data_IF_679349259465
#
_entry.id   IF_679349259465
#
_cell.length_a   1.000
_cell.length_b   1.000
_cell.length_c   1.000
_cell.angle_alpha   90.00
_cell.angle_beta   90.00
_cell.angle_gamma   90.00
#
_symmetry.space_group_name_H-M   'P 1'
#
loop_
_entity.id
_entity.type
_entity.pdbx_description
1 polymer ?
#
# COMPACT_ATOMS: atom_id res chain seq x y z
N UNK A 1 -11.19 21.31 2.15
CA UNK A 1 -10.12 21.57 1.29
C UNK A 1 -11.07 22.49 0.06
N UNK A 2 -10.54 23.56 -0.03
CA UNK A 2 -11.58 24.86 -1.22
C UNK A 2 -12.26 23.54 -2.59
N UNK A 3 -11.27 22.83 -3.11
CA UNK A 3 -11.84 22.12 -4.23
C UNK A 3 -13.23 21.54 -3.68
N UNK A 4 -12.98 20.41 -2.39
CA UNK A 4 -14.14 19.66 -2.03
C UNK A 4 -15.59 20.60 -2.28
N UNK A 5 -15.16 21.43 -1.56
CA UNK A 5 -16.16 22.60 -1.29
C UNK A 5 -16.91 23.00 -3.02
N UNK A 6 -16.46 23.90 -3.58
CA UNK A 6 -16.50 23.71 -5.21
C UNK A 6 -17.45 22.36 -5.74
N UNK A 7 -16.82 21.41 -5.91
CA UNK A 7 -17.55 20.58 -6.75
C UNK A 7 -18.42 19.93 -5.63
N UNK A 8 -19.04 19.74 -4.45
CA UNK A 8 -20.24 19.79 -3.59
C UNK A 8 -21.05 20.81 -3.75
N UNK A 9 -20.91 21.88 -4.63
CA UNK A 9 -21.54 22.91 -5.25
C UNK A 9 -22.17 22.88 -6.53
N UNK A 10 -21.50 21.92 -7.05
CA UNK A 10 -21.73 21.55 -8.91
C UNK A 10 -20.42 21.67 -9.71
N UNK A 11 -19.33 22.12 -8.87
CA UNK A 11 -18.39 22.52 -10.17
C UNK A 11 -17.67 21.25 -9.84
N UNK A 12 -18.11 20.47 -10.98
CA UNK A 12 -17.17 19.20 -10.65
C UNK A 12 -15.78 18.68 -11.81
N UNK A 13 -15.72 19.86 -12.23
CA UNK A 13 -14.54 19.72 -13.34
C UNK A 13 -13.20 19.99 -12.53
N UNK A 14 -13.40 20.74 -10.65
CA UNK A 14 -12.07 20.44 -9.86
C UNK A 14 -11.84 19.02 -9.71
N UNK A 15 -12.55 17.99 -9.68
CA UNK A 15 -12.50 17.53 -9.50
C UNK A 15 -11.11 16.27 -10.23
N UNK A 16 -10.87 16.78 -11.58
CA UNK A 16 -9.66 16.94 -12.30
C UNK A 16 -7.99 16.71 -11.47
N UNK A 17 -8.23 18.21 -10.21
CA UNK A 17 -6.95 18.30 -9.79
C UNK A 17 -6.84 17.03 -8.71
N UNK A 18 -7.73 16.09 -8.09
CA UNK A 18 -7.84 14.72 -7.20
C UNK A 18 -7.08 13.92 -8.35
N UNK A 19 -7.68 13.72 -9.43
CA UNK A 19 -7.06 13.04 -11.00
C UNK A 19 -5.61 12.95 -10.80
N UNK A 20 -5.06 14.11 -11.21
CA UNK A 20 -3.79 14.55 -11.26
C UNK A 20 -3.22 14.31 -10.23
N UNK A 21 -3.53 14.45 -9.12
CA UNK A 21 -2.30 14.74 -7.68
C UNK A 21 -2.35 12.75 -7.16
N UNK A 22 -3.59 12.39 -7.60
CA UNK A 22 -3.62 11.05 -6.45
C UNK A 22 -3.50 9.46 -7.96
N UNK A 23 -3.78 10.01 -9.02
CA UNK A 23 -3.89 8.91 -10.02
C UNK A 23 -2.25 8.01 -10.36
N UNK A 24 -1.64 8.39 -10.26
CA UNK A 24 -0.04 7.82 -10.38
C UNK A 24 0.61 7.22 -8.73
N UNK A 25 0.30 7.76 -7.96
CA UNK A 25 0.72 7.28 -6.02
C UNK A 25 -0.52 6.18 -6.23
N UNK A 26 -1.62 6.03 -6.44
CA UNK A 26 -2.53 5.15 -6.10
C UNK A 26 -2.33 4.08 -6.98
N UNK A 27 -2.40 4.22 -8.21
CA UNK A 27 -1.86 3.17 -9.55
C UNK A 27 -0.86 2.16 -8.45
N UNK A 28 0.17 2.84 -8.57
CA UNK A 28 1.63 1.94 -7.41
C UNK A 28 1.08 1.27 -6.49
N UNK A 29 0.57 1.77 -5.27
CA UNK A 29 -0.34 0.97 -4.57
C UNK A 29 -0.82 -0.18 -4.64
N UNK A 30 -1.79 0.29 -5.84
CA UNK A 30 -2.90 -0.60 -6.11
C UNK A 30 -2.37 -2.04 -6.97
N UNK A 31 -1.68 -1.45 -7.97
CA UNK A 31 -0.59 -2.68 -8.87
C UNK A 31 0.47 -3.48 -8.26
N UNK A 32 0.67 -2.71 -6.96
CA UNK A 32 1.75 -3.86 -6.10
C UNK A 32 1.29 -4.64 -4.86
N UNK A 33 0.29 -4.07 -4.92
CA UNK A 33 -1.43 -5.50 -4.22
C UNK A 33 -1.94 -6.02 -4.94
N UNK A 34 -2.17 -5.89 -5.86
CA UNK A 34 -2.96 -6.90 -7.06
C UNK A 34 -1.96 -7.90 -8.12
N UNK A 35 -0.95 -7.27 -8.55
CA UNK A 35 -0.08 -7.70 -9.15
C UNK A 35 -0.52 -7.98 -10.66
N UNK A 36 -1.25 -7.32 -11.07
CA UNK A 36 -1.76 -7.04 -12.90
C UNK A 36 -2.29 -5.93 -12.86
N UNK A 37 -1.31 -4.82 -14.05
CA UNK A 37 -1.30 -3.63 -14.49
C UNK A 37 -3.35 -4.07 -14.99
N UNK A 38 -3.98 -4.52 -15.66
CA UNK A 38 -4.92 -4.10 -16.21
C UNK A 38 -5.88 -4.30 -15.06
N UNK A 39 -5.87 -4.97 -14.08
CA UNK A 39 -6.93 -5.11 -13.17
C UNK A 39 -6.57 -3.98 -11.95
N UNK A 40 -5.49 -3.50 -11.98
CA UNK A 40 -4.81 -1.99 -11.28
C UNK A 40 -5.64 -1.24 -11.78
N UNK A 41 -5.72 -0.50 -13.29
CA UNK A 41 -6.12 0.38 -13.93
C UNK A 41 -7.61 0.25 -13.84
N UNK A 42 -8.28 -0.81 -13.81
CA UNK A 42 -9.66 -0.86 -13.56
C UNK A 42 -10.01 -0.47 -11.88
N UNK A 43 -9.12 -1.10 -11.04
CA UNK A 43 -9.54 -0.67 -9.87
C UNK A 43 -9.24 0.83 -9.46
N UNK A 44 -8.33 1.39 -9.55
CA UNK A 44 -7.84 2.92 -10.21
C UNK A 44 -9.30 3.92 -10.40
N UNK A 45 -9.82 3.31 -11.45
CA UNK A 45 -10.61 4.10 -11.77
C UNK A 45 -12.15 4.02 -10.92
N UNK A 46 -12.74 2.86 -10.51
CA UNK A 46 -13.63 2.89 -9.68
C UNK A 46 -13.24 3.54 -8.62
N UNK A 47 -12.24 3.69 -8.02
CA UNK A 47 -11.50 3.99 -6.90
C UNK A 47 -12.14 5.91 -6.93
N UNK A 48 -11.55 6.07 -8.06
CA UNK A 48 -11.90 7.73 -8.51
C UNK A 48 -13.65 8.23 -8.35
N UNK A 49 -14.07 6.74 -9.11
CA UNK A 49 -15.79 6.83 -9.21
C UNK A 49 -16.63 6.98 -8.05
N UNK A 50 -15.68 5.83 -6.86
CA UNK A 50 -16.29 5.87 -5.25
C UNK A 50 -16.15 6.69 -4.72
N UNK A 51 -14.84 7.66 -4.77
CA UNK A 51 -14.65 8.83 -4.19
C UNK A 51 -15.20 10.04 -4.20
N UNK A 52 -15.38 10.09 -5.91
CA UNK A 52 -16.51 11.67 -6.46
C UNK A 52 -18.21 11.02 -5.72
N UNK A 53 -18.36 9.90 -6.11
CA UNK A 53 -19.89 9.46 -5.31
C UNK A 53 -19.92 9.82 -4.09
N UNK A 54 -19.12 9.67 -2.93
CA UNK A 54 -18.93 9.70 -1.40
C UNK A 54 -18.57 10.72 -1.13
N UNK A 55 -18.32 11.23 -1.99
CA UNK A 55 -17.30 12.99 -1.50
C UNK A 55 -18.30 13.58 -0.58
N UNK A 56 -19.35 13.69 -0.57
CA UNK A 56 -20.09 14.40 0.19
C UNK A 56 -20.45 13.65 2.00
N UNK A 57 -19.68 12.27 1.68
CA UNK A 57 -19.75 11.89 3.23
C UNK A 57 -18.17 12.00 3.61
N UNK A 58 -17.38 12.41 3.05
CA UNK A 58 -16.25 13.08 3.38
C UNK A 58 -16.09 14.47 4.66
N UNK A 59 -16.21 13.63 5.66
CA UNK A 59 -16.23 14.63 6.85
C UNK A 59 -14.91 15.86 7.21
N UNK A 60 -13.74 15.45 6.76
CA UNK A 60 -12.65 16.24 6.99
C UNK A 60 -11.99 15.90 7.97
N UNK A 61 -12.43 14.36 8.90
CA UNK A 61 -12.14 13.92 10.20
C UNK A 61 -10.31 13.45 10.01
N UNK A 62 -9.65 13.19 8.57
CA UNK A 62 -8.42 13.09 8.12
C UNK A 62 -7.94 13.72 6.84
N UNK A 63 -6.76 13.54 6.74
CA UNK A 63 -6.51 14.47 5.26
C UNK A 63 -7.26 13.30 4.17
N UNK A 64 -8.14 14.53 3.23
CA UNK A 64 -8.63 13.73 2.14
C UNK A 64 -7.14 12.89 1.85
N UNK A 65 -5.99 13.07 1.45
CA UNK A 65 -4.86 11.96 0.84
C UNK A 65 -5.18 10.74 1.76
N UNK A 66 -5.14 10.82 2.86
CA UNK A 66 -5.74 9.48 3.94
C UNK A 66 -7.04 8.68 2.93
N UNK A 67 -7.81 9.56 3.25
CA UNK A 67 -9.02 9.13 2.77
C UNK A 67 -9.27 7.99 1.60
N UNK A 68 -8.60 9.16 0.36
CA UNK A 68 -8.59 8.44 -0.80
C UNK A 68 -7.48 7.50 -0.81
N UNK A 69 -6.66 7.04 -0.23
CA UNK A 69 -5.26 5.95 0.42
C UNK A 69 -6.29 5.05 0.92
N UNK A 70 -7.26 5.12 1.66
CA UNK A 70 -8.34 4.05 2.57
C UNK A 70 -9.29 3.59 1.28
N UNK A 71 -9.87 4.06 0.21
CA UNK A 71 -10.39 3.46 -0.20
C UNK A 71 -9.84 2.67 -1.19
N UNK A 72 -8.34 3.08 -1.69
CA UNK A 72 -7.63 2.53 -2.75
C UNK A 72 -7.38 0.92 -2.62
N UNK A 73 -6.74 1.24 -0.73
CA UNK A 73 -6.02 0.04 0.01
C UNK A 73 -7.47 -0.98 0.17
N UNK A 74 -8.50 -0.66 0.20
CA UNK A 74 -9.49 -1.31 0.75
C UNK A 74 -10.03 -2.09 -0.73
N UNK A 75 -10.40 -1.38 -1.89
CA UNK A 75 -10.48 -1.75 -3.10
C UNK A 75 -9.41 -2.77 -3.44
N UNK A 76 -8.30 -2.58 -3.64
CA UNK A 76 -7.52 -3.84 -3.81
C UNK A 76 -7.43 -4.94 -3.23
N UNK A 77 -7.13 -4.90 -1.61
CA UNK A 77 -7.43 -5.98 -0.42
C UNK A 77 -8.27 -7.02 -0.64
N UNK A 78 -9.71 -5.93 -1.40
CA UNK A 78 -10.93 -6.74 -1.36
C UNK A 78 -10.95 -7.63 -2.75
N UNK A 79 -9.89 -7.11 -3.98
CA UNK A 79 -9.52 -7.57 -5.07
C UNK A 79 -8.73 -8.92 -4.91
N UNK A 80 -7.99 -8.92 -4.46
CA UNK A 80 -7.03 -10.09 -3.31
C UNK A 80 -7.87 -11.46 -2.87
N UNK A 81 -8.46 -10.95 -2.16
CA UNK A 81 -9.76 -11.94 -1.69
C UNK A 81 -10.12 -12.79 -2.26
N UNK A 82 -10.56 -12.15 -3.32
CA UNK A 82 -11.24 -13.26 -4.51
C UNK A 82 -10.35 -13.86 -5.64
N UNK A 83 -9.02 -13.72 -5.50
CA UNK A 83 -7.87 -14.50 -6.01
C UNK A 83 -7.47 -15.08 -4.91
N UNK A 84 -7.86 -16.28 -4.78
CA UNK A 84 -6.70 -17.54 -4.04
C UNK A 84 -5.26 -17.49 -4.51
N UNK A 85 -4.88 -16.70 -3.56
CA UNK A 85 -2.99 -16.62 -3.92
C UNK A 85 -2.30 -17.51 -3.09
N UNK A 86 -1.80 -19.20 -3.30
CA UNK A 86 -0.85 -19.52 -3.03
C UNK A 86 0.01 -18.39 -1.93
N UNK A 87 -0.25 -18.37 -0.90
CA UNK A 87 1.27 -17.86 0.04
C UNK A 87 2.01 -19.02 0.43
N UNK A 88 3.33 -18.82 -0.03
CA UNK A 88 3.83 -19.46 0.51
C UNK A 88 4.50 -19.43 2.38
N UNK A 89 3.91 -20.33 2.35
CA UNK A 89 4.32 -20.99 4.23
C UNK A 89 5.56 -20.66 4.86
N UNK A 90 6.09 -19.92 5.32
CA UNK A 90 6.83 -19.31 6.79
C UNK A 90 7.07 -20.06 7.41
N UNK A 91 7.83 -20.63 8.38
CA UNK A 91 7.56 -20.68 9.68
C UNK A 91 7.41 -19.58 10.58
N UNK A 92 7.14 -19.25 11.31
CA UNK A 92 7.22 -18.37 12.58
C UNK A 92 8.57 -18.11 12.88
N UNK A 93 8.78 -19.07 13.67
CA UNK A 93 10.56 -19.23 14.14
C UNK A 93 11.82 -18.79 12.78
N UNK A 94 11.47 -19.38 11.63
CA UNK A 94 12.38 -18.93 11.04
C UNK A 94 12.34 -17.55 10.53
N UNK A 95 11.14 -16.60 10.61
CA UNK A 95 11.10 -15.30 10.61
C UNK A 95 11.47 -14.40 11.63
N UNK A 96 11.44 -14.96 13.27
CA UNK A 96 11.97 -14.55 14.35
C UNK A 96 13.05 -14.42 14.65
N UNK A 97 13.78 -15.64 13.76
CA UNK A 97 15.06 -16.06 14.32
C UNK A 97 15.73 -14.57 12.85
N UNK A 98 15.91 -13.56 12.35
CA UNK A 98 16.37 -12.60 11.48
C UNK A 98 16.44 -11.84 12.76
N UNK A 99 18.30 -11.81 12.54
CA UNK A 99 18.08 -10.08 13.57
C UNK A 99 17.90 -8.82 13.32
N UNK A 100 17.63 -7.89 14.24
CA UNK A 100 16.40 -6.81 14.03
C UNK A 100 17.53 -5.56 12.73
N UNK A 101 19.31 -5.98 13.22
CA UNK A 101 19.83 -4.99 12.36
C UNK A 101 19.91 -5.21 10.99
N UNK A 102 19.76 -6.43 10.45
CA UNK A 102 19.44 -6.97 9.22
C UNK A 102 18.15 -6.88 8.36
N UNK A 103 17.42 -7.06 9.83
CA UNK A 103 15.69 -6.59 8.63
C UNK A 103 15.75 -4.91 8.37
N UNK A 104 16.13 -4.15 9.36
CA UNK A 104 16.28 -2.83 9.40
C UNK A 104 16.75 -2.20 8.12
N UNK A 105 17.83 -3.07 8.03
CA UNK A 105 18.65 -2.47 6.53
C UNK A 105 18.25 -3.17 5.40
N UNK A 106 17.53 -4.42 5.33
CA UNK A 106 17.07 -4.94 4.26
C UNK A 106 16.97 -4.28 2.86
N UNK A 107 16.10 -3.27 2.85
CA UNK A 107 15.36 -2.38 1.50
C UNK A 107 16.80 -1.95 1.36
N UNK A 108 17.82 -1.32 2.12
CA UNK A 108 18.29 -0.31 1.44
C UNK A 108 20.09 -0.96 1.31
N UNK A 109 20.18 -2.31 1.42
CA UNK A 109 20.92 -2.79 0.88
C UNK A 109 21.28 -3.65 -0.40
N UNK A 110 20.14 -3.39 -1.57
CA UNK A 110 20.16 -3.20 -2.64
C UNK A 110 21.44 -2.41 -3.52
N UNK A 111 22.03 -3.26 -3.56
CA UNK A 111 23.23 -1.99 -4.48
C UNK A 111 23.65 -2.56 -5.97
N UNK A 112 23.72 -3.85 -6.30
CA UNK A 112 23.68 -4.51 -7.54
C UNK A 112 22.22 -4.62 -8.21
N UNK A 113 22.37 -5.36 -9.18
CA UNK A 113 20.90 -5.90 -10.32
C UNK A 113 20.26 -7.01 -9.47
N UNK A 114 21.51 -8.02 -9.58
CA UNK A 114 20.76 -9.84 -8.40
C UNK A 114 20.09 -9.47 -7.29
N UNK A 115 20.72 -8.30 -6.62
CA UNK A 115 19.90 -7.95 -5.01
C UNK A 115 18.78 -7.21 -5.62
N UNK A 116 18.48 -6.25 -5.95
CA UNK A 116 17.51 -5.27 -6.63
C UNK A 116 16.27 -6.93 -7.05
N UNK A 117 16.44 -7.60 -8.04
CA UNK A 117 15.93 -8.56 -8.48
C UNK A 117 15.36 -9.32 -7.36
N UNK A 118 16.25 -9.94 -6.44
CA UNK A 118 15.85 -10.93 -5.53
C UNK A 118 14.94 -9.94 -4.25
N UNK A 119 14.99 -8.86 -4.25
CA UNK A 119 14.32 -8.08 -3.41
C UNK A 119 12.86 -8.22 -3.94
N UNK A 120 12.88 -7.53 -5.20
CA UNK A 120 11.52 -7.65 -5.84
C UNK A 120 11.06 -8.39 -5.66
N UNK A 121 11.47 -10.35 -5.90
CA UNK A 121 10.83 -11.29 -6.33
C UNK A 121 10.36 -11.78 -4.61
N UNK A 122 10.85 -11.22 -3.90
CA UNK A 122 10.45 -11.55 -2.04
C UNK A 122 9.30 -10.38 -2.01
N UNK A 123 9.36 -9.35 -2.46
CA UNK A 123 7.88 -8.37 -2.23
C UNK A 123 7.18 -8.80 -3.22
N UNK A 124 6.97 -9.66 -4.30
CA UNK A 124 6.20 -10.38 -4.84
C UNK A 124 5.24 -11.30 -3.88
N UNK A 125 6.26 -12.35 -3.22
CA UNK A 125 5.39 -12.91 -2.13
C UNK A 125 4.79 -12.55 -1.38
N UNK A 126 5.06 -11.50 -0.78
CA UNK A 126 3.91 -10.87 -0.12
C UNK A 126 2.99 -10.80 0.20
N UNK A 127 1.85 -11.32 1.39
CA UNK A 127 0.69 -10.83 0.78
C UNK A 127 0.00 -9.41 0.73
N UNK A 128 -1.26 -9.42 -0.08
CA UNK A 128 -1.59 -7.93 -0.05
C UNK A 128 -1.25 -6.80 1.30
N UNK A 129 -1.70 -6.71 2.20
CA UNK A 129 -1.50 -5.99 3.72
C UNK A 129 0.16 -5.59 3.86
N UNK A 130 0.64 -6.21 3.42
CA UNK A 130 2.67 -6.91 3.77
C UNK A 130 2.91 -5.83 2.42
N UNK A 131 2.77 -6.18 1.19
CA UNK A 131 3.16 -5.07 0.28
C UNK A 131 2.31 -3.54 0.66
N UNK A 132 1.26 -3.24 1.05
CA UNK A 132 0.81 -2.03 1.14
C UNK A 132 1.59 -1.48 2.17
N UNK A 133 1.93 -1.99 3.49
CA UNK A 133 3.09 -1.18 4.49
C UNK A 133 4.48 -1.04 3.67
N UNK A 134 4.78 -2.15 2.83
CA UNK A 134 6.08 -2.09 2.67
C UNK A 134 6.14 -0.39 1.53
N UNK A 135 4.80 -0.35 0.20
CA UNK A 135 4.70 0.73 -0.56
C UNK A 135 4.17 1.58 0.37
N UNK A 136 3.75 2.28 1.38
CA UNK A 136 3.18 3.17 1.90
C UNK A 136 4.71 3.72 2.87
N UNK A 137 5.47 3.06 3.20
CA UNK A 137 6.51 3.81 3.88
C UNK A 137 7.70 4.44 3.20
N UNK A 138 7.97 2.90 2.19
CA UNK A 138 9.23 3.39 1.75
C UNK A 138 9.16 3.98 -0.08
N UNK A 139 8.14 3.79 -0.31
CA UNK A 139 7.78 4.09 -1.40
C UNK A 139 7.07 5.26 -1.67
N UNK A 140 6.26 5.63 -1.07
CA UNK A 140 5.03 6.33 -0.67
C UNK A 140 5.71 7.57 0.44
N UNK A 141 6.88 7.73 0.98
CA UNK A 141 7.42 7.92 2.31
C UNK A 141 6.38 8.68 3.31
N UNK A 142 5.25 8.02 3.65
CA UNK A 142 3.93 7.65 4.69
C UNK A 142 4.84 8.02 5.89
N UNK A 143 4.23 8.55 6.84
CA UNK A 143 4.79 8.33 8.71
C UNK A 143 3.66 7.16 8.69
N UNK A 144 4.25 6.61 10.34
CA UNK A 144 3.38 5.56 10.65
C UNK A 144 1.89 6.07 10.87
N UNK A 145 1.48 7.06 11.40
CA UNK A 145 0.55 7.54 11.67
C UNK A 145 -0.01 7.54 10.27
N UNK A 146 0.19 8.52 9.03
CA UNK A 146 -0.71 8.32 7.97
C UNK A 146 -1.11 7.11 7.55
N UNK A 147 -0.19 5.90 7.72
CA UNK A 147 -0.17 4.50 7.48
C UNK A 147 -1.43 3.87 8.62
N UNK A 148 -1.09 3.91 9.51
CA UNK A 148 -2.19 3.89 10.53
C UNK A 148 -3.30 4.23 9.97
N UNK A 149 -3.81 5.09 9.73
CA UNK A 149 -4.77 6.07 9.54
C UNK A 149 -5.34 5.31 8.22
N UNK A 150 -4.23 4.90 7.25
CA UNK A 150 -4.74 3.92 5.81
C UNK A 150 -5.55 2.76 6.16
N UNK A 151 -4.71 2.12 6.98
CA UNK A 151 -5.12 0.64 6.95
C UNK A 151 -6.06 0.34 8.00
N UNK A 152 -5.89 1.20 9.18
CA UNK A 152 -6.83 1.54 10.49
C UNK A 152 -6.28 0.45 11.57
N UNK A 153 -5.21 0.70 11.72
CA UNK A 153 -3.93 0.22 12.39
C UNK A 153 -3.31 1.08 13.66
N UNK A 154 -3.53 0.57 14.73
CA UNK A 154 -2.53 1.80 15.55
C UNK A 154 -0.61 1.71 15.66
N UNK A 155 -0.41 3.28 15.47
CA UNK A 155 1.45 2.91 15.60
C UNK A 155 1.99 2.46 15.76
N UNK A 156 1.61 1.55 16.87
CA UNK A 156 2.19 0.32 17.55
C UNK A 156 2.14 -0.65 16.53
N UNK A 157 0.88 -1.23 16.53
CA UNK A 157 0.70 -2.28 15.22
C UNK A 157 1.64 -1.76 13.94
N UNK A 158 1.38 -0.82 13.14
CA UNK A 158 2.29 -0.83 11.99
C UNK A 158 3.59 -1.08 12.12
N UNK A 159 4.38 -0.67 13.11
CA UNK A 159 5.81 -0.54 13.71
C UNK A 159 6.09 -2.31 13.37
N UNK A 160 5.33 -3.21 14.47
CA UNK A 160 5.56 -4.37 14.86
C UNK A 160 5.26 -5.20 13.39
N UNK A 161 4.08 -4.49 12.50
CA UNK A 161 3.93 -5.56 11.24
C UNK A 161 4.84 -5.30 10.27
N UNK A 162 5.62 -3.55 10.36
CA UNK A 162 6.76 -3.14 9.51
C UNK A 162 7.64 -3.90 9.43
N UNK A 163 8.18 -4.15 10.94
CA UNK A 163 9.47 -4.83 11.56
C UNK A 163 9.25 -6.24 10.91
N UNK A 164 8.19 -7.18 10.99
CA UNK A 164 7.91 -8.44 10.89
C UNK A 164 7.61 -8.86 9.41
N UNK A 165 7.65 -7.82 8.51
CA UNK A 165 7.31 -7.51 6.96
C UNK A 165 8.71 -7.52 6.47
N UNK A 166 9.56 -6.83 7.24
CA UNK A 166 11.47 -6.60 7.08
C UNK A 166 12.02 -8.22 6.83
N UNK A 167 12.05 -8.65 8.28
CA UNK A 167 12.16 -10.16 8.56
C UNK A 167 11.79 -11.14 7.27
N UNK A 168 10.40 -11.56 7.25
CA UNK A 168 10.29 -12.02 6.34
C UNK A 168 10.76 -11.60 4.66
N UNK A 169 11.18 -10.83 4.11
CA UNK A 169 11.71 -10.15 2.97
C UNK A 169 13.15 -10.75 3.63
N UNK A 170 13.87 -10.84 4.45
CA UNK A 170 15.17 -11.15 4.81
C UNK A 170 15.47 -12.75 4.43
N UNK A 171 14.40 -13.51 4.91
CA UNK A 171 13.72 -14.89 4.56
C UNK A 171 14.20 -15.31 3.20
N UNK A 172 12.65 -14.46 2.93
CA UNK A 172 12.02 -15.14 1.24
C UNK A 172 13.63 -14.67 0.27
N UNK A 173 14.71 -13.48 0.27
CA UNK A 173 15.65 -13.35 -0.80
C UNK A 173 16.87 -14.12 -0.26
N UNK A 174 16.87 -14.78 0.80
CA UNK A 174 17.70 -16.30 0.80
C UNK A 174 17.51 -17.37 0.48
N UNK A 175 15.75 -17.60 0.43
CA UNK A 175 15.37 -18.99 0.08
C UNK A 175 15.50 -19.22 -1.51
N UNK A 176 16.47 -20.08 -2.03
CA UNK A 176 16.68 -20.23 -3.31
C UNK A 176 15.83 -21.29 -4.34
#
# INVERSE_FOLDING_TARGET
SYYIKRILEGETEHFSVFLDRYSRPLYALIVQIVGCHEDAEELLQDVFLKAFRHLNRYKGECRFSTWIYRIAYNAAISATRKKKQELLYIEENTINNVPDDVADSVLARAEDEEQVDRLSRAIDQLNGEEKALITLFYYEEKSMEEIGEVLKLSISNVKVRLHRTRKKICVLMNNK
#
